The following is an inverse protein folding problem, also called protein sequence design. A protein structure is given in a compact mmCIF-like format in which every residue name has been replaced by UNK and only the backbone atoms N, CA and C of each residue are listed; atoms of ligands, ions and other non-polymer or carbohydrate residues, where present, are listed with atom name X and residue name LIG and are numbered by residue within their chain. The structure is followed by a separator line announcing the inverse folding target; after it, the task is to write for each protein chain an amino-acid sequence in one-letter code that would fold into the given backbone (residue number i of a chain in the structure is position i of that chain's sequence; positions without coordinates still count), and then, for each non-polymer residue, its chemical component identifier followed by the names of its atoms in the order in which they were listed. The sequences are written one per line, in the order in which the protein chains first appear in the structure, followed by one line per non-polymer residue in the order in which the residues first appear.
data_IF_341515323052
#
_entry.id   IF_341515323052
#
_cell.length_a   1.000
_cell.length_b   1.000
_cell.length_c   1.000
_cell.angle_alpha   90.00
_cell.angle_beta   90.00
_cell.angle_gamma   90.00
#
_symmetry.space_group_name_H-M   'P 1'
#
loop_
_entity.id
_entity.type
_entity.pdbx_description
1 polymer ?
#
# COMPACT_ATOMS: atom_id res chain seq x y z
N UNK A 1 9.88 30.91 22.86
CA UNK A 1 9.05 30.50 21.76
C UNK A 1 7.68 29.53 22.18
N UNK A 2 6.71 29.89 22.40
CA UNK A 2 5.47 29.06 22.41
C UNK A 2 5.06 28.77 21.16
N UNK A 3 4.57 27.08 21.36
CA UNK A 3 4.10 25.55 20.26
C UNK A 3 2.79 26.47 20.18
N UNK A 4 2.81 26.02 19.01
CA UNK A 4 1.63 26.45 18.23
C UNK A 4 0.92 24.89 17.81
N UNK A 5 -0.46 24.59 18.43
CA UNK A 5 -0.78 23.35 17.80
C UNK A 5 -1.30 23.88 16.10
N UNK A 6 -0.99 22.30 15.89
CA UNK A 6 -1.13 22.37 14.52
C UNK A 6 -1.84 21.19 14.03
N UNK A 7 -2.49 21.13 12.86
CA UNK A 7 -3.38 20.09 12.25
C UNK A 7 -3.06 19.92 11.04
N UNK A 8 -2.72 18.61 10.88
CA UNK A 8 -2.40 18.15 9.03
C UNK A 8 -3.12 16.89 9.02
N UNK A 9 -4.07 17.20 7.89
CA UNK A 9 -4.95 15.88 7.07
C UNK A 9 -3.60 15.05 6.73
N UNK A 10 -4.18 13.86 7.10
CA UNK A 10 -3.85 12.52 6.18
C UNK A 10 -3.12 12.50 4.91
N UNK A 11 -3.77 12.98 4.07
CA UNK A 11 -2.97 13.37 2.78
C UNK A 11 -1.59 14.21 3.02
N UNK A 12 -1.46 15.38 3.76
CA UNK A 12 -0.04 15.88 4.08
C UNK A 12 0.62 14.58 4.60
N UNK A 13 0.39 13.64 5.57
CA UNK A 13 1.43 12.82 5.76
C UNK A 13 1.26 11.48 4.43
N UNK A 14 0.58 11.08 3.35
CA UNK A 14 1.01 10.40 2.61
C UNK A 14 1.41 10.92 1.85
N UNK A 15 1.86 12.35 0.90
CA UNK A 15 2.60 13.20 0.01
C UNK A 15 3.84 14.30 0.60
N UNK A 16 3.83 13.63 1.80
CA UNK A 16 5.48 14.72 2.25
C UNK A 16 6.43 13.49 2.66
N UNK A 17 7.44 13.67 1.56
CA UNK A 17 8.64 12.68 1.47
C UNK A 17 8.95 12.35 3.64
N UNK A 18 9.04 12.94 4.07
CA UNK A 18 9.78 13.11 5.60
C UNK A 18 8.48 12.26 6.39
N UNK A 19 7.06 12.34 5.66
CA UNK A 19 6.10 11.79 6.70
C UNK A 19 5.96 10.05 6.08
N UNK A 20 6.16 10.03 4.63
CA UNK A 20 6.15 8.99 4.27
C UNK A 20 7.49 8.19 4.82
N UNK A 21 8.45 8.51 5.11
CA UNK A 21 9.76 7.97 5.85
C UNK A 21 9.04 7.41 6.84
N UNK A 22 8.94 8.31 7.92
CA UNK A 22 8.09 7.76 8.93
C UNK A 22 7.35 6.68 9.16
N UNK A 23 6.00 6.71 8.19
CA UNK A 23 5.31 5.90 7.86
C UNK A 23 5.84 4.04 7.50
N UNK A 24 6.36 4.52 6.38
CA UNK A 24 7.16 3.29 6.34
C UNK A 24 8.43 2.68 6.92
N UNK A 25 9.15 3.44 7.19
CA UNK A 25 10.46 3.53 7.68
C UNK A 25 11.94 2.91 7.17
N UNK A 26 11.43 3.15 5.74
CA UNK A 26 12.25 3.70 4.65
C UNK A 26 12.96 4.70 4.35
N UNK A 27 14.12 4.61 3.72
CA UNK A 27 14.84 5.89 3.66
C UNK A 27 14.14 5.96 1.87
N UNK A 28 13.97 7.18 1.49
CA UNK A 28 13.66 7.73 -0.65
C UNK A 28 14.70 6.64 -0.84
N UNK A 29 15.80 6.89 -1.08
CA UNK A 29 16.46 5.99 -2.04
C UNK A 29 16.17 4.47 -2.11
N UNK A 30 15.56 3.80 -1.08
CA UNK A 30 15.01 2.40 -1.03
C UNK A 30 13.61 2.35 -1.73
N UNK A 31 12.77 3.13 -1.63
CA UNK A 31 11.36 3.92 -2.28
C UNK A 31 11.18 2.70 -2.96
N UNK A 32 12.07 2.23 -4.34
CA UNK A 32 11.92 1.00 -5.22
C UNK A 32 11.81 0.10 -4.68
N UNK A 33 11.96 -0.61 -4.03
CA UNK A 33 12.54 -2.02 -3.48
C UNK A 33 11.49 -2.02 -2.95
N UNK A 34 10.96 -0.83 -1.79
CA UNK A 34 9.84 -1.02 -1.03
C UNK A 34 8.27 -1.08 -1.98
N UNK A 35 8.00 -0.48 -2.70
CA UNK A 35 7.00 -0.42 -3.78
C UNK A 35 6.71 -2.11 -3.93
N UNK A 36 8.00 -2.51 -4.35
CA UNK A 36 7.63 -4.15 -5.19
C UNK A 36 7.41 -5.01 -3.59
N UNK A 37 8.14 -4.92 -2.76
CA UNK A 37 7.32 -5.51 -1.85
C UNK A 37 6.01 -5.55 -1.34
N UNK A 38 5.72 -4.01 -1.06
CA UNK A 38 4.30 -3.99 -1.11
C UNK A 38 3.40 -4.37 -2.04
N UNK A 39 3.68 -4.12 -3.25
CA UNK A 39 2.86 -5.07 -4.40
C UNK A 39 2.74 -6.67 -3.97
N UNK A 40 3.76 -6.86 -3.71
CA UNK A 40 3.38 -8.49 -3.58
C UNK A 40 2.78 -8.57 -2.83
N UNK A 41 3.19 -8.10 -1.33
CA UNK A 41 2.55 -8.78 -0.58
C UNK A 41 1.11 -8.85 -0.15
N UNK A 42 0.40 -7.42 -1.32
CA UNK A 42 -0.83 -7.15 -1.56
C UNK A 42 -1.33 -8.51 -2.14
N UNK A 43 -0.87 -9.13 -3.52
CA UNK A 43 -0.92 -9.72 -4.56
C UNK A 43 -1.11 -11.46 -3.41
N UNK A 44 0.04 -11.59 -2.81
CA UNK A 44 -0.16 -12.86 -2.13
C UNK A 44 -0.96 -13.24 -1.15
N UNK A 45 -1.25 -11.90 -0.66
CA UNK A 45 -2.46 -11.89 0.32
C UNK A 45 -3.87 -11.70 -0.45
N UNK A 46 -4.36 -11.13 -1.23
CA UNK A 46 -5.07 -11.55 -1.81
C UNK A 46 -5.25 -12.91 -2.50
N UNK A 47 -4.50 -13.64 -2.99
CA UNK A 47 -4.50 -14.94 -3.46
C UNK A 47 -4.64 -15.69 -2.44
N UNK A 48 -4.06 -15.48 -1.13
CA UNK A 48 -4.34 -16.39 0.02
C UNK A 48 -5.94 -16.39 0.46
N UNK A 49 -6.27 -15.31 0.73
CA UNK A 49 -7.62 -15.11 1.14
C UNK A 49 -8.41 -15.68 0.04
N UNK A 50 -8.40 -16.20 -0.69
CA UNK A 50 -9.64 -16.64 -2.05
C UNK A 50 -9.17 -17.81 -2.02
N UNK A 51 -7.69 -18.67 -1.67
CA UNK A 51 -7.64 -19.69 -1.74
C UNK A 51 -7.19 -20.34 -3.31
N UNK A 52 -6.29 -20.01 -4.16
CA UNK A 52 -6.39 -20.11 -5.25
C UNK A 52 -5.27 -21.05 -5.58
N UNK A 53 -5.05 -22.08 -5.86
CA UNK A 53 -5.01 -23.46 -5.90
C UNK A 53 -3.38 -23.70 -6.76
N UNK A 54 -3.41 -22.75 -7.90
CA UNK A 54 -2.27 -22.65 -8.69
C UNK A 54 -2.03 -20.81 -8.42
N UNK A 55 -1.56 -20.23 -7.59
CA UNK A 55 -1.30 -18.98 -7.24
C UNK A 55 0.16 -18.33 -8.46
N UNK A 56 -0.49 -17.57 -9.21
CA UNK A 56 0.57 -16.94 -9.83
C UNK A 56 0.72 -15.26 -9.69
N UNK A 57 2.17 -15.09 -10.01
CA UNK A 57 2.39 -13.45 -9.25
C UNK A 57 3.59 -13.27 -10.73
N UNK A 58 3.12 -12.44 -11.48
CA UNK A 58 3.81 -11.66 -12.47
C UNK A 58 4.70 -10.47 -11.88
N UNK A 59 6.38 -10.00 -11.96
CA UNK A 59 7.02 -8.90 -11.76
C UNK A 59 7.33 -8.91 -12.82
N UNK A 60 7.61 -7.58 -12.84
CA UNK A 60 8.73 -6.53 -14.10
C UNK A 60 9.15 -4.98 -13.72
N UNK A 61 10.41 -5.23 -13.62
CA UNK A 61 11.44 -4.09 -12.74
C UNK A 61 11.96 -3.62 -14.14
N UNK A 62 12.08 -2.87 -14.70
CA UNK A 62 12.43 -2.15 -15.30
C UNK A 62 12.54 -0.55 -15.68
N UNK A 63 13.93 0.11 -16.24
CA UNK A 63 14.03 1.63 -16.03
C UNK A 63 12.86 2.30 -16.07
N UNK A 64 11.94 1.73 -16.62
CA UNK A 64 10.34 2.62 -17.09
C UNK A 64 9.05 2.33 -15.95
N UNK A 65 9.30 1.67 -14.44
CA UNK A 65 8.59 1.28 -13.39
C UNK A 65 8.91 0.10 -12.97
N UNK A 66 7.82 -0.73 -12.10
CA UNK A 66 7.97 -1.60 -11.70
C UNK A 66 6.13 -1.91 -11.99
N UNK A 67 5.97 -3.00 -12.33
CA UNK A 67 4.58 -3.71 -12.90
C UNK A 67 4.77 -4.95 -11.91
N UNK A 68 3.46 -5.26 -11.33
CA UNK A 68 2.62 -6.35 -10.51
C UNK A 68 1.58 -6.96 -10.83
N UNK A 69 1.42 -8.13 -11.18
CA UNK A 69 0.27 -8.59 -11.49
C UNK A 69 0.14 -9.73 -10.46
N UNK A 70 -1.36 -10.18 -10.78
CA UNK A 70 -1.33 -11.89 -10.07
C UNK A 70 -2.80 -12.49 -10.64
N UNK A 71 -2.73 -13.99 -10.51
CA UNK A 71 -3.92 -14.80 -10.82
C UNK A 71 -5.24 -15.00 -10.16
N UNK A 72 -5.31 -13.72 -9.20
CA UNK A 72 -6.14 -13.17 -8.22
C UNK A 72 -7.61 -12.67 -8.97
N UNK A 73 -8.53 -12.39 -7.95
CA UNK A 73 -9.69 -12.37 -8.45
C UNK A 73 -10.32 -10.91 -9.22
N UNK A 74 -8.84 -10.03 -8.93
CA UNK A 74 -9.21 -8.55 -8.93
C UNK A 74 -10.02 -7.99 -8.02
N UNK A 75 -9.67 -6.26 -8.53
CA UNK A 75 -10.52 -5.35 -7.34
C UNK A 75 -11.66 -5.10 -8.25
N UNK A 76 -12.68 -5.13 -7.39
CA UNK A 76 -14.25 -4.17 -7.86
C UNK A 76 -13.91 -3.20 -7.83
N UNK A 77 -15.23 -2.96 -8.95
CA UNK A 77 -15.10 -1.03 -9.56
C UNK A 77 -15.50 -0.27 -8.26
N UNK A 78 -16.46 -0.48 -7.12
CA UNK A 78 -16.76 0.31 -6.28
C UNK A 78 -16.15 0.03 -4.92
N UNK A 79 -14.79 -0.32 -5.03
CA UNK A 79 -13.73 -0.82 -4.01
C UNK A 79 -12.63 0.12 -4.83
N UNK A 80 -12.37 0.42 -5.70
CA UNK A 80 -11.39 1.57 -6.34
C UNK A 80 -11.46 3.03 -6.03
N UNK A 81 -12.64 2.98 -6.01
CA UNK A 81 -13.05 4.83 -5.51
C UNK A 81 -12.81 4.85 -4.18
N UNK A 82 -12.91 4.16 -3.35
CA UNK A 82 -12.48 3.84 -1.85
C UNK A 82 -11.44 3.93 -1.44
N UNK A 83 -10.47 3.13 -2.13
CA UNK A 83 -8.92 3.27 -2.04
C UNK A 83 -8.42 4.33 -2.37
N UNK A 84 -8.59 5.29 -3.37
CA UNK A 84 -7.76 6.33 -3.79
C UNK A 84 -8.68 7.79 -2.62
N UNK A 85 -9.89 7.36 -2.32
CA UNK A 85 -9.93 8.82 -0.98
C UNK A 85 -9.24 8.41 -0.05
N UNK A 86 -8.13 9.01 -0.44
CA UNK A 86 -6.92 9.34 0.65
C UNK A 86 -6.99 10.15 2.10
N UNK A 87 -8.12 10.72 2.33
CA UNK A 87 -8.20 11.33 3.65
C UNK A 87 -9.14 10.60 4.67
N UNK A 88 -9.11 8.67 3.76
CA UNK A 88 -9.83 7.52 5.19
C UNK A 88 -8.82 6.20 4.48
N UNK A 89 -9.08 5.90 6.10
CA UNK A 89 -8.25 4.78 5.78
C UNK A 89 -9.22 3.79 5.60
N UNK A 90 -8.95 2.88 3.94
CA UNK A 90 -9.29 2.09 3.20
C UNK A 90 -8.03 0.57 3.53
N UNK A 91 -8.72 -0.39 3.95
CA UNK A 91 -8.45 -1.65 4.17
C UNK A 91 -8.97 -2.36 4.77
N UNK A 92 -9.20 -4.13 4.68
CA UNK A 92 -10.25 -4.98 5.29
C UNK A 92 -8.97 -5.78 6.22
N UNK A 93 -8.05 -5.32 6.64
CA UNK A 93 -7.25 -6.04 7.32
C UNK A 93 -6.85 -5.34 8.89
N UNK A 94 -6.92 -4.29 8.77
CA UNK A 94 -7.05 -3.54 9.66
C UNK A 94 -8.01 -3.53 11.25
N UNK A 95 -9.61 -4.45 11.06
CA UNK A 95 -10.35 -4.87 11.78
C UNK A 95 -10.34 -6.50 12.22
N UNK A 96 -9.61 -6.95 11.28
CA UNK A 96 -9.62 -8.22 11.67
C UNK A 96 -7.55 -8.51 12.13
N UNK A 97 -8.09 -9.71 13.47
CA UNK A 97 -6.42 -9.54 14.24
C UNK A 97 -6.50 -10.93 13.61
N UNK A 98 -5.98 -10.93 12.19
CA UNK A 98 -5.36 -12.37 11.69
C UNK A 98 -4.08 -11.80 11.58
N UNK A 99 -3.25 -12.88 11.45
CA UNK A 99 -1.39 -12.82 10.91
C UNK A 99 -1.93 -12.77 9.00
N UNK A 100 -2.07 -11.09 8.71
CA UNK A 100 -2.44 -10.82 7.54
C UNK A 100 -0.92 -10.28 7.08
N UNK A 101 -0.49 -10.07 5.67
CA UNK A 101 0.40 -9.24 4.94
C UNK A 101 -0.80 -7.85 5.15
N UNK A 102 0.26 -6.75 5.17
CA UNK A 102 -0.11 -5.55 4.83
C UNK A 102 -1.55 -4.78 5.30
N UNK A 103 -1.24 -4.82 6.89
CA UNK A 103 -2.42 -4.69 8.27
C UNK A 103 -1.97 -2.97 7.70
N UNK A 104 -0.79 -2.43 7.34
CA UNK A 104 -0.69 -1.05 7.90
C UNK A 104 -1.62 -0.05 6.55
N UNK A 105 -2.35 -0.53 6.10
CA UNK A 105 -2.91 0.21 5.24
C UNK A 105 -2.52 0.97 4.22
N UNK A 106 -0.73 1.57 4.05
CA UNK A 106 -0.54 2.34 3.70
C UNK A 106 0.16 1.85 2.15
N UNK A 107 0.02 0.40 2.07
CA UNK A 107 0.88 -0.10 0.72
C UNK A 107 0.73 0.84 -0.85
N UNK A 108 -0.77 1.64 -0.67
CA UNK A 108 -0.93 2.19 -1.81
C UNK A 108 -0.60 3.55 -1.65
N UNK A 109 -0.47 4.30 -0.35
CA UNK A 109 -0.18 5.31 -0.57
C UNK A 109 1.39 5.87 -0.85
N UNK A 110 1.98 4.57 -0.48
CA UNK A 110 3.72 4.36 -0.84
C UNK A 110 3.68 4.75 -2.44
N UNK A 111 2.80 4.11 -2.83
CA UNK A 111 3.15 4.03 -4.46
C UNK A 111 2.63 5.52 -5.14
N UNK A 112 1.57 5.77 -4.84
CA UNK A 112 1.34 7.17 -5.56
C UNK A 112 1.71 8.46 -4.86
N UNK A 113 2.03 8.85 -3.35
CA UNK A 113 2.17 9.82 -2.72
C UNK A 113 3.87 9.84 -2.89
#
# INVERSE_FOLDING_TARGET
MSRTFHEDDRVFGLFQPTELVKLCGVNQGRWPVYVVKELLDNSAAALEEHGIENPMIHVVVSKDGVEVGDSGPGIPDGILDKIMDFSKFGGSNRHHKLPTRGSQGNALATIVG
#
